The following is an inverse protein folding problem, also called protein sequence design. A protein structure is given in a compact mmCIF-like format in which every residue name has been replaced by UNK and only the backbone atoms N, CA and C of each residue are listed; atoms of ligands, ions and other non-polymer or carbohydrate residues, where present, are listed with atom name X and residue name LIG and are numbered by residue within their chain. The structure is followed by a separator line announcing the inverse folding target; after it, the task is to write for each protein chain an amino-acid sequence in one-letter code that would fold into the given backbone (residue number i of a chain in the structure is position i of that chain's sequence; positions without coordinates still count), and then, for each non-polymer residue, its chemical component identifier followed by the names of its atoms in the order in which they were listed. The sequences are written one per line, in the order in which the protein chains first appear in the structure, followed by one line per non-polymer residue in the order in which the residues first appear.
data_IF_147016533646
#
_entry.id   IF_147016533646
#
_cell.length_a   1.000
_cell.length_b   1.000
_cell.length_c   1.000
_cell.angle_alpha   90.00
_cell.angle_beta   90.00
_cell.angle_gamma   90.00
#
_symmetry.space_group_name_H-M   'P 1'
#
loop_
_entity.id
_entity.type
_entity.pdbx_description
1 polymer ?
#
# COMPACT_ATOMS: atom_id res chain seq x y z
N UNK A 1 6.05 -17.31 0.26
CA UNK A 1 5.40 -16.33 1.64
C UNK A 1 5.19 -17.70 2.08
N UNK A 2 5.11 -17.10 3.71
CA UNK A 2 5.03 -18.43 4.54
C UNK A 2 3.74 -18.02 5.39
N UNK A 3 2.99 -18.46 5.72
CA UNK A 3 1.89 -18.34 6.50
C UNK A 3 2.06 -19.36 7.80
N UNK A 4 1.91 -18.18 8.79
CA UNK A 4 1.98 -18.82 10.04
C UNK A 4 0.09 -18.90 10.95
N UNK A 5 -0.21 -19.50 11.77
CA UNK A 5 -1.45 -19.31 12.43
C UNK A 5 -2.02 -17.58 12.16
N UNK A 6 -0.78 -16.81 12.90
CA UNK A 6 -1.50 -15.36 13.26
C UNK A 6 -0.47 -14.27 11.79
N UNK A 7 -0.03 -14.51 11.22
CA UNK A 7 1.10 -13.87 10.15
C UNK A 7 1.22 -14.26 8.64
N UNK A 8 1.38 -13.24 7.56
CA UNK A 8 1.53 -13.55 6.50
C UNK A 8 3.09 -13.11 6.52
N UNK A 9 3.83 -13.52 5.62
CA UNK A 9 5.65 -12.78 5.95
C UNK A 9 5.53 -13.04 4.07
N UNK A 10 6.23 -12.40 3.36
CA UNK A 10 6.13 -12.07 1.87
C UNK A 10 7.94 -11.76 1.62
N UNK A 11 8.81 -13.02 1.04
CA UNK A 11 10.08 -12.73 1.10
C UNK A 11 9.97 -12.39 -0.59
N UNK A 12 10.50 -10.68 -0.75
CA UNK A 12 10.68 -10.34 -2.04
C UNK A 12 12.18 -10.62 -2.25
N UNK A 13 11.98 -11.52 -3.35
CA UNK A 13 13.48 -12.50 -4.04
C UNK A 13 13.76 -11.67 -5.33
N UNK A 14 13.42 -10.89 -6.04
CA UNK A 14 13.24 -10.15 -6.97
C UNK A 14 14.14 -8.74 -6.72
N UNK A 15 15.36 -8.28 -7.71
CA UNK A 15 15.55 -7.10 -7.48
C UNK A 15 14.85 -6.21 -8.06
N UNK A 16 14.21 -5.18 -6.89
CA UNK A 16 13.88 -4.36 -7.21
C UNK A 16 14.87 -2.86 -7.88
N UNK A 17 14.19 -2.33 -8.77
CA UNK A 17 15.09 -0.99 -8.70
C UNK A 17 15.58 -0.06 -7.62
N UNK A 18 14.93 -0.05 -6.64
CA UNK A 18 15.11 0.78 -5.85
C UNK A 18 16.06 0.09 -4.29
N UNK A 19 16.62 -1.00 -4.40
CA UNK A 19 17.63 -1.65 -4.01
C UNK A 19 18.94 -1.16 -4.34
N UNK A 20 19.47 -0.68 -2.88
CA UNK A 20 20.80 0.43 -2.70
C UNK A 20 21.41 -1.32 -3.16
N UNK A 21 22.90 -1.16 -3.95
CA UNK A 21 24.03 -2.01 -3.98
C UNK A 21 24.10 -2.57 -2.40
N UNK A 22 24.04 -3.45 -2.78
CA UNK A 22 23.86 -4.38 -1.41
C UNK A 22 22.75 -4.51 -0.04
N UNK A 23 21.38 -4.43 0.07
CA UNK A 23 20.76 -3.99 0.95
C UNK A 23 19.63 -5.16 0.14
N UNK A 24 19.35 -6.49 0.90
CA UNK A 24 18.06 -7.27 0.49
C UNK A 24 16.92 -6.27 1.14
N UNK A 25 16.25 -6.06 0.93
CA UNK A 25 14.90 -5.90 1.32
C UNK A 25 14.07 -7.07 2.08
N UNK A 26 14.05 -6.29 3.27
CA UNK A 26 13.51 -7.09 4.31
C UNK A 26 12.52 -7.68 4.53
N UNK A 27 11.26 -8.95 4.57
CA UNK A 27 10.55 -9.33 4.53
C UNK A 27 9.36 -8.62 4.80
N UNK A 28 8.47 -8.35 3.82
CA UNK A 28 7.27 -7.97 3.93
C UNK A 28 6.67 -8.51 5.52
N UNK A 29 5.97 -8.29 6.42
CA UNK A 29 5.35 -8.67 7.60
C UNK A 29 4.05 -8.52 7.76
N UNK A 30 2.84 -9.28 7.81
CA UNK A 30 1.56 -8.90 8.29
C UNK A 30 1.08 -9.41 9.00
N UNK A 31 0.61 -8.98 10.04
CA UNK A 31 0.16 -9.44 11.18
C UNK A 31 -1.85 -9.44 11.35
N UNK A 32 -2.50 -10.28 12.12
CA UNK A 32 -3.43 -11.16 12.24
C UNK A 32 -4.17 -9.37 13.04
N UNK A 33 -5.45 -8.92 12.60
CA UNK A 33 -6.28 -7.65 13.42
C UNK A 33 -7.36 -8.51 13.70
N UNK A 34 -7.49 -9.28 14.91
CA UNK A 34 -8.64 -10.12 15.58
C UNK A 34 -9.92 -9.08 16.29
N UNK A 35 -9.59 -7.84 16.27
CA UNK A 35 -10.32 -6.81 16.90
C UNK A 35 -11.08 -6.91 15.56
N UNK A 36 -11.07 -6.87 14.43
CA UNK A 36 -12.15 -6.22 13.38
C UNK A 36 -11.89 -7.50 12.06
N UNK A 37 -12.48 -8.64 12.07
CA UNK A 37 -12.48 -9.35 10.75
C UNK A 37 -12.23 -8.72 9.20
N UNK A 38 -13.09 -7.55 9.28
CA UNK A 38 -12.87 -6.60 8.28
C UNK A 38 -12.09 -5.79 8.28
N UNK A 39 -10.91 -5.40 8.56
CA UNK A 39 -9.73 -5.39 8.24
C UNK A 39 -8.79 -6.26 8.50
N UNK A 40 -9.00 -7.47 9.05
CA UNK A 40 -7.69 -8.52 8.67
C UNK A 40 -7.04 -9.05 7.58
N UNK A 41 -6.28 -8.54 7.59
CA UNK A 41 -5.57 -8.90 6.25
C UNK A 41 -5.14 -10.91 6.08
N UNK A 42 -4.67 -11.38 7.47
CA UNK A 42 -4.71 -12.55 7.22
C UNK A 42 -6.11 -13.75 7.04
N UNK A 43 -7.17 -13.16 7.38
CA UNK A 43 -8.44 -13.47 6.87
C UNK A 43 -9.01 -13.00 5.48
N UNK A 44 -8.52 -12.02 5.20
CA UNK A 44 -8.98 -12.01 3.84
C UNK A 44 -8.25 -12.71 2.42
N UNK A 45 -6.73 -12.73 3.11
CA UNK A 45 -5.61 -13.42 2.06
C UNK A 45 -6.59 -14.57 1.81
N UNK A 46 -6.67 -15.70 3.35
CA UNK A 46 -7.19 -16.67 3.14
C UNK A 46 -8.38 -16.95 2.47
N UNK A 47 -9.52 -16.32 2.23
CA UNK A 47 -10.63 -16.45 2.03
C UNK A 47 -10.01 -16.07 0.10
N UNK A 48 -9.02 -15.11 -0.13
CA UNK A 48 -8.94 -14.89 -1.45
C UNK A 48 -8.23 -16.41 -1.99
N UNK A 49 -7.26 -16.76 -0.97
CA UNK A 49 -6.58 -18.12 -1.67
C UNK A 49 -7.47 -19.49 -1.91
N UNK A 50 -8.37 -19.52 -0.96
CA UNK A 50 -9.44 -20.15 -1.36
C UNK A 50 -10.21 -20.61 -2.04
N UNK A 51 -10.57 -19.55 -2.76
CA UNK A 51 -11.84 -18.77 -4.06
C UNK A 51 -10.38 -18.70 -5.32
N UNK A 52 -9.05 -18.36 -5.40
CA UNK A 52 -8.77 -18.37 -6.37
C UNK A 52 -7.83 -19.89 -6.61
N UNK A 53 -7.64 -21.02 -5.55
CA UNK A 53 -7.51 -22.14 -5.74
C UNK A 53 -7.85 -23.03 -7.18
N UNK A 54 -9.14 -23.15 -7.32
CA UNK A 54 -9.31 -23.64 -8.66
C UNK A 54 -8.77 -22.60 -10.33
N UNK A 55 -8.25 -21.80 -10.09
CA UNK A 55 -7.99 -20.41 -10.93
C UNK A 55 -6.42 -20.24 -11.14
N UNK A 56 -5.24 -20.99 -10.07
CA UNK A 56 -4.69 -20.74 -10.13
C UNK A 56 -3.15 -21.37 -11.10
N UNK A 57 -3.86 -22.93 -12.00
CA UNK A 57 -3.02 -23.33 -12.37
C UNK A 57 -1.33 -23.52 -12.08
N UNK A 58 -0.29 -22.96 -13.04
CA UNK A 58 0.84 -22.85 -12.60
C UNK A 58 1.16 -21.30 -12.22
N UNK A 59 0.51 -20.47 -11.93
CA UNK A 59 0.60 -19.24 -11.02
C UNK A 59 1.16 -18.79 -9.95
N UNK A 60 2.81 -18.92 -9.88
CA UNK A 60 2.66 -18.49 -8.78
C UNK A 60 2.41 -16.80 -8.24
N UNK A 61 2.09 -15.96 -8.82
CA UNK A 61 1.56 -14.94 -8.67
C UNK A 61 0.45 -14.76 -7.59
N UNK A 62 0.83 -14.05 -6.43
CA UNK A 62 -0.89 -14.06 -5.32
C UNK A 62 -1.66 -13.40 -6.26
N UNK A 63 -1.46 -12.37 -7.18
CA UNK A 63 -2.84 -11.99 -7.45
C UNK A 63 -3.40 -12.07 -8.49
N UNK A 64 -4.25 -12.84 -9.20
CA UNK A 64 -5.10 -12.78 -10.08
C UNK A 64 -6.05 -12.54 -10.83
N UNK A 65 -6.16 -12.44 -12.15
CA UNK A 65 -7.31 -11.01 -12.89
C UNK A 65 -8.74 -12.62 -12.51
N UNK A 66 -9.95 -11.36 -11.88
CA UNK A 66 -11.38 -11.97 -11.81
C UNK A 66 -11.89 -12.44 -13.15
N UNK A 67 -11.29 -12.21 -14.08
CA UNK A 67 -12.23 -12.30 -15.66
C UNK A 67 -11.50 -13.22 -16.33
N UNK A 68 -12.04 -13.81 -16.90
CA UNK A 68 -11.14 -15.20 -18.03
C UNK A 68 -10.82 -14.49 -19.17
N UNK A 69 -9.69 -14.90 -19.32
CA UNK A 69 -9.00 -16.10 -19.14
C UNK A 69 -8.46 -15.63 -17.75
N UNK A 70 -8.73 -16.44 -17.05
CA UNK A 70 -7.88 -16.31 -15.37
C UNK A 70 -6.42 -16.94 -15.07
N UNK A 71 -5.91 -15.48 -15.22
CA UNK A 71 -4.03 -15.64 -15.01
C UNK A 71 -3.53 -14.48 -14.34
N UNK A 72 -2.27 -14.31 -14.10
CA UNK A 72 -1.47 -13.11 -13.39
C UNK A 72 -1.67 -12.19 -13.36
N UNK A 73 -1.95 -11.02 -12.58
CA UNK A 73 -2.41 -9.58 -12.64
C UNK A 73 -1.04 -8.67 -13.36
N UNK A 74 -1.21 -7.92 -14.07
CA UNK A 74 -0.07 -6.87 -14.66
C UNK A 74 -0.48 -5.75 -13.88
N UNK A 75 1.31 -5.34 -13.72
CA UNK A 75 1.38 -3.85 -12.58
C UNK A 75 0.08 -3.07 -12.78
N UNK A 76 -0.29 -2.53 -14.15
CA UNK A 76 -1.23 -1.69 -14.25
C UNK A 76 -2.72 -1.73 -13.80
N UNK A 77 -3.42 -2.76 -14.17
CA UNK A 77 -4.58 -3.35 -13.52
C UNK A 77 -4.51 -3.32 -11.71
N UNK A 78 -3.44 -3.52 -11.36
CA UNK A 78 -2.68 -3.13 -9.57
C UNK A 78 -2.72 -1.95 -9.39
N UNK A 79 -2.85 -1.08 -9.85
CA UNK A 79 -2.53 0.43 -10.11
C UNK A 79 -3.86 1.20 -10.23
N UNK A 80 -5.11 0.45 -10.99
CA UNK A 80 -6.39 0.49 -11.26
C UNK A 80 -6.93 0.80 -10.22
N UNK A 81 -6.62 -0.53 -9.99
CA UNK A 81 -7.70 -1.40 -8.21
C UNK A 81 -7.03 -0.21 -7.52
N UNK A 82 -6.21 -0.06 -6.90
CA UNK A 82 -5.62 0.82 -6.13
C UNK A 82 -6.08 2.49 -5.93
N UNK A 83 -6.26 3.10 -7.47
CA UNK A 83 -6.87 4.51 -7.77
C UNK A 83 -8.75 3.94 -7.16
N UNK A 84 -9.01 2.69 -7.60
CA UNK A 84 -10.58 2.82 -7.42
C UNK A 84 -11.00 2.62 -6.23
N UNK A 85 -10.32 2.00 -5.31
CA UNK A 85 -10.23 2.24 -4.28
C UNK A 85 -10.09 3.15 -2.90
N UNK A 86 -8.93 4.13 -3.46
CA UNK A 86 -8.85 5.45 -2.72
C UNK A 86 -10.42 6.40 -2.88
N UNK A 87 -10.32 6.07 -4.59
CA UNK A 87 -11.31 7.16 -4.73
C UNK A 87 -12.64 6.89 -4.32
N UNK A 88 -12.91 5.42 -4.16
CA UNK A 88 -14.24 4.60 -2.96
C UNK A 88 -14.85 5.31 -1.93
N UNK A 89 -12.99 5.54 -1.67
CA UNK A 89 -12.69 6.31 -0.21
C UNK A 89 -13.14 7.06 -0.05
N UNK A 90 -13.86 8.08 -1.04
CA UNK A 90 -13.63 9.73 -0.95
C UNK A 90 -12.20 10.27 -1.04
N UNK A 91 -11.38 9.69 -1.26
CA UNK A 91 -9.77 10.38 -1.83
C UNK A 91 -9.56 10.92 -3.09
N UNK A 92 -9.93 11.97 -3.51
CA UNK A 92 -9.53 12.66 -4.48
C UNK A 92 -8.50 12.48 -5.59
N UNK A 93 -8.38 11.22 -6.43
CA UNK A 93 -7.09 10.52 -6.77
C UNK A 93 -6.54 11.75 -8.02
N UNK A 94 -7.52 12.68 -9.11
CA UNK A 94 -7.30 13.05 -9.74
C UNK A 94 -5.65 14.38 -9.79
N UNK A 95 -5.46 14.83 -8.78
CA UNK A 95 -4.68 15.37 -8.13
C UNK A 95 -3.23 14.64 -8.24
N UNK A 96 -2.91 13.40 -8.44
CA UNK A 96 -2.04 12.63 -8.35
C UNK A 96 -2.03 11.73 -9.14
N UNK A 97 -0.70 12.26 -10.51
CA UNK A 97 -0.51 11.61 -11.43
C UNK A 97 -0.49 10.23 -11.79
N UNK A 98 -0.59 8.96 -12.32
CA UNK A 98 -0.38 7.68 -12.04
C UNK A 98 0.32 7.25 -11.19
N UNK A 99 0.43 6.05 -10.81
CA UNK A 99 1.86 5.66 -9.52
C UNK A 99 1.46 6.45 -8.22
N UNK A 100 1.07 7.24 -8.03
CA UNK A 100 1.15 8.51 -6.85
C UNK A 100 0.23 8.10 -5.74
N UNK A 101 -0.31 6.61 -5.48
CA UNK A 101 -1.43 6.21 -4.33
C UNK A 101 -1.01 6.81 -3.04
N UNK A 102 0.41 6.28 -2.91
CA UNK A 102 1.13 6.68 -1.87
C UNK A 102 1.25 8.05 -1.31
N UNK A 103 1.24 8.68 -2.50
CA UNK A 103 1.11 10.46 -1.75
C UNK A 103 -0.17 10.85 -1.40
N UNK A 104 -1.02 9.98 -2.36
CA UNK A 104 -2.86 10.54 -2.40
C UNK A 104 -2.98 10.00 -0.89
N UNK A 105 -3.12 9.08 -0.07
CA UNK A 105 -2.89 8.51 1.04
C UNK A 105 -2.33 9.51 1.85
N UNK A 106 -0.76 9.32 2.10
CA UNK A 106 -0.02 10.17 3.14
C UNK A 106 -0.66 11.66 3.11
N UNK A 107 -0.92 12.36 2.14
CA UNK A 107 -1.84 13.67 2.17
C UNK A 107 -3.06 13.65 3.04
N UNK A 108 -4.07 12.60 2.46
CA UNK A 108 -5.20 12.52 2.91
C UNK A 108 -4.87 12.71 4.81
N UNK A 109 -4.07 11.83 5.09
CA UNK A 109 -3.90 10.82 6.46
C UNK A 109 -3.21 12.52 7.12
N UNK A 110 -2.31 13.18 6.39
CA UNK A 110 -1.77 14.20 6.92
C UNK A 110 -2.84 15.25 7.17
N UNK A 111 -3.85 15.57 5.90
CA UNK A 111 -5.03 16.62 6.30
C UNK A 111 -5.75 16.19 7.03
N UNK A 112 -6.04 14.99 7.32
CA UNK A 112 -6.53 14.36 8.70
C UNK A 112 -5.81 14.85 9.97
N UNK A 113 -4.94 14.89 10.15
CA UNK A 113 -3.98 15.54 11.82
C UNK A 113 -2.85 14.53 11.76
N UNK A 114 -3.31 13.37 10.94
CA UNK A 114 -2.66 12.24 11.21
C UNK A 114 -0.77 12.95 11.30
N UNK A 115 0.36 12.07 12.61
CA UNK A 115 1.24 12.54 12.96
C UNK A 115 2.09 12.01 11.43
N UNK A 116 2.86 13.03 11.07
CA UNK A 116 4.14 12.27 9.27
C UNK A 116 4.45 11.03 10.00
N UNK A 117 4.96 11.16 11.39
CA UNK A 117 5.91 9.89 11.86
C UNK A 117 4.68 8.73 11.61
N UNK A 118 3.82 9.07 11.99
CA UNK A 118 2.65 7.59 11.56
C UNK A 118 2.33 6.91 10.55
N UNK A 119 2.67 8.21 9.48
CA UNK A 119 2.70 7.85 8.03
C UNK A 119 3.65 7.23 7.76
N UNK A 120 4.55 7.55 8.00
CA UNK A 120 6.30 7.47 7.37
C UNK A 120 6.69 5.88 7.22
N UNK A 121 6.19 5.92 8.79
CA UNK A 121 6.69 4.14 9.05
C UNK A 121 5.91 3.14 8.30
N UNK A 122 4.50 2.93 8.28
CA UNK A 122 3.82 2.09 7.68
C UNK A 122 4.14 2.00 6.04
N UNK A 123 4.68 3.28 5.44
CA UNK A 123 4.60 3.62 4.08
C UNK A 123 5.88 3.11 3.46
N UNK A 124 6.69 3.04 4.80
CA UNK A 124 8.11 2.40 3.99
C UNK A 124 9.05 3.70 3.98
N UNK A 125 8.77 4.51 4.60
CA UNK A 125 9.93 6.07 3.59
C UNK A 125 10.68 6.05 4.73
N UNK A 126 12.17 6.50 4.37
CA UNK A 126 13.35 6.24 4.93
C UNK A 126 13.66 8.22 5.52
N UNK A 127 12.74 8.87 5.23
CA UNK A 127 13.02 10.47 5.43
C UNK A 127 11.89 11.28 5.28
N UNK A 128 10.91 12.01 6.25
CA UNK A 128 10.05 12.96 6.38
C UNK A 128 10.21 13.67 5.08
N UNK A 129 11.30 14.26 4.69
CA UNK A 129 11.39 15.14 3.94
C UNK A 129 11.46 14.58 2.70
N UNK A 130 11.53 13.45 2.18
CA UNK A 130 10.64 13.14 0.72
C UNK A 130 9.45 13.11 1.00
N UNK A 131 8.95 12.74 1.73
CA UNK A 131 7.23 13.16 2.27
C UNK A 131 6.93 14.56 1.75
N UNK A 132 7.41 15.58 2.68
CA UNK A 132 6.85 16.57 2.78
C UNK A 132 7.41 17.49 1.14
N UNK A 133 8.04 16.85 0.43
CA UNK A 133 8.77 17.79 -0.38
C UNK A 133 8.04 17.25 -1.88
N UNK A 134 8.14 15.52 -2.01
CA UNK A 134 7.63 15.03 -3.39
C UNK A 134 6.45 14.19 -2.99
N UNK A 135 6.01 14.44 -1.73
CA UNK A 135 4.80 13.44 -2.09
C UNK A 135 3.21 13.52 -1.17
N UNK A 136 3.60 15.06 -0.30
CA UNK A 136 2.76 15.87 0.13
C UNK A 136 1.85 16.92 -0.94
N UNK A 137 0.67 16.55 -1.20
CA UNK A 137 0.06 17.44 -1.87
C UNK A 137 -1.31 17.98 -1.36
N UNK A 138 -1.44 19.13 -0.28
CA UNK A 138 -2.42 18.73 0.59
C UNK A 138 -3.93 19.37 -0.46
N UNK A 139 -4.93 19.26 0.74
CA UNK A 139 -6.08 19.43 -0.64
C UNK A 139 -6.42 21.00 -0.84
N UNK A 140 -6.40 21.57 0.42
CA UNK A 140 -6.18 23.11 0.52
C UNK A 140 -4.87 23.93 0.86
N UNK A 141 -4.15 24.52 0.16
CA UNK A 141 -2.94 25.16 0.57
C UNK A 141 -3.22 26.02 1.84
N UNK A 142 -4.10 26.38 2.11
CA UNK A 142 -3.60 27.15 3.71
C UNK A 142 -3.27 25.59 5.09
N UNK A 143 -3.05 24.85 4.42
CA UNK A 143 -2.56 23.48 5.53
C UNK A 143 -1.59 23.13 5.45
N UNK A 144 -0.37 24.07 4.63
CA UNK A 144 0.71 24.03 3.95
C UNK A 144 1.67 24.85 5.04
N UNK A 145 0.44 26.26 5.62
CA UNK A 145 1.29 27.31 6.66
C UNK A 145 0.99 26.78 7.85
N UNK A 146 -0.42 26.01 8.60
CA UNK A 146 -0.47 25.56 9.65
C UNK A 146 0.83 24.28 9.92
N UNK A 147 1.44 23.57 9.45
CA UNK A 147 2.24 22.27 9.97
C UNK A 147 3.75 22.66 9.70
N UNK A 148 4.27 24.40 9.58
CA UNK A 148 5.13 25.21 9.63
C UNK A 148 5.46 25.76 11.27
N UNK A 149 4.27 25.83 12.11
CA UNK A 149 4.21 26.41 12.99
C UNK A 149 4.26 25.61 14.31
N UNK A 150 3.78 23.91 14.16
CA UNK A 150 3.91 23.35 15.05
C UNK A 150 5.12 22.55 15.36
N UNK A 151 6.04 23.14 14.97
CA UNK A 151 7.87 22.65 15.35
C UNK A 151 8.36 23.56 15.81
N UNK A 152 8.14 23.22 17.92
CA UNK A 152 8.64 23.77 18.93
C UNK A 152 8.43 22.77 19.86
#
# INVERSE_FOLDING_TARGET
MELTTDKYIFHITDEVKQTRIATHIPPLSFVAYPKDKKLCIISHQQEYLKRTTPFRKDSKQLLLRHIKPHGPVRKDIISRWCKSVLSSAGINTSKFKGHRTRAASSTHLADNGISIKDIILPEGWSNERTLQQFHHKPSDPSLILAKRFHGH
#
